data_IF_260602986592
#
_entry.id   IF_260602986592
#
_cell.length_a   1.000
_cell.length_b   1.000
_cell.length_c   1.000
_cell.angle_alpha   90.00
_cell.angle_beta   90.00
_cell.angle_gamma   90.00
#
_symmetry.space_group_name_H-M   'P 1'
#
loop_
_entity.id
_entity.type
_entity.pdbx_description
1 polymer ?
#
# COMPACT_ATOMS: atom_id res chain seq x y z
N UNK A 1 36.65 4.68 -16.24
CA UNK A 1 35.12 5.13 -16.22
C UNK A 1 34.08 4.66 -15.46
N UNK A 2 34.02 5.79 -14.07
CA UNK A 2 32.88 5.96 -13.48
C UNK A 2 31.73 5.82 -14.28
N UNK A 3 31.03 4.68 -13.88
CA UNK A 3 29.61 4.12 -14.62
C UNK A 3 28.99 4.71 -13.32
N UNK A 4 28.20 6.08 -13.75
CA UNK A 4 27.14 7.22 -13.31
C UNK A 4 25.75 5.93 -12.36
N UNK A 5 25.58 5.92 -13.10
CA UNK A 5 24.48 4.72 -13.08
C UNK A 5 24.55 3.11 -12.04
N UNK A 6 25.83 3.08 -11.80
CA UNK A 6 26.27 1.74 -11.22
C UNK A 6 25.52 1.52 -9.89
N UNK A 7 25.09 2.04 -8.75
CA UNK A 7 24.48 2.04 -7.87
C UNK A 7 23.01 2.01 -8.32
N UNK A 8 22.55 3.36 -8.93
CA UNK A 8 21.23 3.17 -9.26
C UNK A 8 20.63 1.65 -9.54
N UNK A 9 21.40 1.06 -10.66
CA UNK A 9 20.97 -0.09 -11.99
C UNK A 9 21.18 -1.24 -10.92
N UNK A 10 21.92 -1.23 -9.37
CA UNK A 10 22.12 -2.22 -8.49
C UNK A 10 20.32 -2.16 -7.71
N UNK A 11 20.40 -0.77 -7.01
CA UNK A 11 19.26 -0.71 -6.57
C UNK A 11 17.87 -1.12 -7.43
N UNK A 12 17.90 -0.96 -8.63
CA UNK A 12 16.81 -0.84 -9.49
C UNK A 12 16.38 -2.59 -9.50
N UNK A 13 17.89 -3.28 -9.59
CA UNK A 13 17.87 -4.84 -9.70
C UNK A 13 16.81 -5.36 -8.22
N UNK A 14 17.23 -5.06 -6.96
CA UNK A 14 16.92 -4.87 -6.02
C UNK A 14 15.16 -5.08 -5.84
N UNK A 15 14.47 -3.40 -6.43
CA UNK A 15 13.66 -3.28 -6.31
C UNK A 15 12.61 -3.92 -7.26
N UNK A 16 12.78 -4.73 -8.33
CA UNK A 16 12.42 -5.87 -9.32
C UNK A 16 12.21 -7.02 -8.38
N UNK A 17 13.70 -7.49 -7.87
CA UNK A 17 13.71 -8.98 -7.16
C UNK A 17 12.56 -8.79 -5.98
N UNK A 18 12.08 -7.30 -5.30
CA UNK A 18 11.54 -7.40 -4.14
C UNK A 18 9.95 -7.35 -4.65
N UNK A 19 9.63 -6.45 -5.59
CA UNK A 19 8.50 -6.60 -6.27
C UNK A 19 7.75 -7.83 -6.66
N UNK A 20 8.68 -8.74 -7.09
CA UNK A 20 8.05 -10.27 -6.99
C UNK A 20 7.77 -10.94 -6.01
N UNK A 21 8.93 -10.76 -5.12
CA UNK A 21 8.77 -11.40 -3.23
C UNK A 21 7.51 -11.01 -3.22
N UNK A 22 7.11 -9.46 -3.16
CA UNK A 22 5.58 -8.93 -2.56
C UNK A 22 4.40 -9.68 -3.17
N UNK A 23 4.61 -10.06 -4.51
CA UNK A 23 3.26 -10.44 -5.33
C UNK A 23 3.02 -11.91 -4.95
N UNK A 24 4.44 -12.63 -4.13
CA UNK A 24 3.88 -13.59 -3.26
C UNK A 24 3.92 -13.62 -2.37
N UNK A 25 3.89 -12.92 -1.38
CA UNK A 25 3.28 -12.70 0.06
C UNK A 25 1.94 -12.17 0.77
N UNK A 26 1.77 -10.94 -0.28
CA UNK A 26 0.19 -10.68 -0.60
C UNK A 26 -0.63 -11.58 -0.39
N UNK A 27 -2.11 -11.71 0.27
CA UNK A 27 -2.85 -12.23 -0.08
C UNK A 27 -3.68 -12.21 -1.29
N UNK A 28 -4.06 -13.32 -2.32
CA UNK A 28 -4.36 -12.29 -3.64
C UNK A 28 -6.23 -12.72 -3.96
N UNK A 29 -6.48 -13.50 -2.75
CA UNK A 29 -8.28 -13.29 -2.61
C UNK A 29 -8.84 -12.78 -1.08
N UNK A 30 -9.99 -12.16 -1.55
CA UNK A 30 -10.64 -11.98 0.16
C UNK A 30 -11.69 -12.18 0.01
N UNK A 31 -12.00 -13.00 1.26
CA UNK A 31 -13.58 -13.33 1.39
C UNK A 31 -14.78 -12.44 0.75
N UNK A 32 -14.08 -10.85 1.11
CA UNK A 32 -15.08 -9.42 0.45
C UNK A 32 -14.34 -9.01 -0.09
N UNK A 33 -15.01 -7.86 -1.25
CA UNK A 33 -13.79 -6.67 -1.94
C UNK A 33 -15.25 -6.05 -2.24
N UNK A 34 -14.69 -4.51 -2.13
CA UNK A 34 -15.75 -3.38 -2.98
C UNK A 34 -15.39 -3.62 -4.52
N UNK A 35 -16.58 -3.48 -5.37
CA UNK A 35 -16.96 -3.57 -6.66
C UNK A 35 -15.69 -2.44 -7.22
N UNK A 36 -15.03 -3.43 -8.19
CA UNK A 36 -13.59 -2.63 -8.75
C UNK A 36 -12.29 -2.75 -8.48
N UNK A 37 -12.20 -3.45 -7.34
CA UNK A 37 -11.37 -3.49 -6.15
C UNK A 37 -10.70 -5.15 -7.05
N UNK A 38 -9.41 -4.85 -7.04
CA UNK A 38 -8.55 -6.39 -7.88
C UNK A 38 -7.79 -7.23 -7.02
N UNK A 39 -7.36 -6.62 -5.89
CA UNK A 39 -6.13 -6.71 -4.72
C UNK A 39 -7.17 -6.71 -3.56
N UNK A 40 -6.61 -7.33 -2.81
CA UNK A 40 -7.01 -7.54 -0.89
C UNK A 40 -6.21 -5.95 -0.46
N UNK A 41 -5.37 -5.89 -0.60
CA UNK A 41 -4.39 -4.85 -0.44
C UNK A 41 -5.02 -3.28 -0.72
N UNK A 42 -5.63 -2.88 -1.79
CA UNK A 42 -5.95 -1.73 -2.17
C UNK A 42 -7.31 -2.02 -1.86
N UNK A 43 -7.99 -2.98 -2.10
CA UNK A 43 -9.50 -3.31 -1.28
C UNK A 43 -9.42 -2.54 0.36
N UNK A 44 -8.17 -2.78 0.98
CA UNK A 44 -8.19 -2.84 2.67
C UNK A 44 -8.16 -0.84 2.79
N UNK A 45 -7.24 -0.56 1.57
CA UNK A 45 -7.07 0.95 2.01
C UNK A 45 -8.06 1.75 1.86
N UNK A 46 -9.43 1.36 1.10
CA UNK A 46 -10.79 2.12 0.89
C UNK A 46 -11.49 1.65 1.83
N UNK A 47 -11.14 0.43 2.72
CA UNK A 47 -12.26 0.14 3.38
C UNK A 47 -12.87 1.26 5.01
N UNK A 48 -14.20 1.56 5.16
CA UNK A 48 -14.23 3.08 5.62
C UNK A 48 -14.99 2.66 7.18
N UNK A 49 -15.65 1.37 7.53
CA UNK A 49 -16.29 1.19 8.84
C UNK A 49 -15.02 -0.41 9.75
N UNK A 50 -15.49 -0.54 10.90
CA UNK A 50 -15.38 -1.82 11.21
C UNK A 50 -15.67 -3.15 11.15
N UNK A 51 -16.85 -3.09 10.32
CA UNK A 51 -17.87 -4.22 9.75
C UNK A 51 -16.88 -4.60 8.28
N UNK A 52 -17.01 -3.84 7.49
CA UNK A 52 -16.01 -3.84 6.31
C UNK A 52 -14.60 -4.53 5.95
N UNK A 53 -13.71 -4.06 7.42
CA UNK A 53 -12.61 -4.70 8.08
C UNK A 53 -13.09 -5.82 8.34
N UNK A 54 -14.31 -6.27 9.56
CA UNK A 54 -14.38 -7.25 9.38
C UNK A 54 -14.77 -8.35 8.17
N UNK A 55 -15.59 -7.84 7.40
CA UNK A 55 -15.94 -8.58 5.69
C UNK A 55 -15.35 -8.97 5.03
N UNK A 56 -14.09 -7.89 4.73
CA UNK A 56 -12.90 -7.96 3.90
C UNK A 56 -11.80 -9.60 4.69
N UNK A 57 -11.74 -9.82 6.00
CA UNK A 57 -11.09 -10.33 6.63
C UNK A 57 -11.86 -12.17 6.97
N UNK A 58 -13.07 -12.09 6.41
CA UNK A 58 -13.99 -13.49 7.16
C UNK A 58 -14.32 -13.74 8.29
N UNK A 59 -13.96 -12.44 9.07
CA UNK A 59 -14.51 -12.55 10.76
C UNK A 59 -16.38 -12.43 10.63
N UNK A 60 -16.05 -13.17 11.58
CA UNK A 60 -18.36 -13.44 11.67
C UNK A 60 -18.82 -12.31 12.15
N UNK A 61 -19.58 -11.52 12.10
CA UNK A 61 -20.20 -10.56 12.49
C UNK A 61 -21.67 -10.99 13.40
N UNK A 62 -21.78 -11.57 13.30
CA UNK A 62 -23.11 -12.40 13.92
C UNK A 62 -22.90 -13.78 15.20
N UNK A 63 -22.96 -13.76 16.05
CA UNK A 63 -23.57 -15.10 16.60
C UNK A 63 -23.50 -16.28 16.16
N UNK A 64 -24.55 -15.89 14.83
CA UNK A 64 -25.38 -17.24 14.35
C UNK A 64 -24.32 -17.66 13.02
N UNK A 65 -23.58 -17.02 12.41
CA UNK A 65 -22.66 -17.44 11.23
C UNK A 65 -21.40 -18.31 12.14
N UNK A 66 -21.42 -18.77 13.71
CA UNK A 66 -20.20 -19.76 14.04
C UNK A 66 -20.48 -21.35 13.15
N UNK A 67 -21.47 -21.37 12.70
CA UNK A 67 -22.10 -22.72 12.44
C UNK A 67 -21.22 -23.65 11.29
N UNK A 68 -20.51 -23.03 10.13
CA UNK A 68 -19.87 -23.61 9.11
C UNK A 68 -18.71 -22.87 8.39
N UNK A 69 -18.13 -21.75 8.56
CA UNK A 69 -17.09 -20.93 7.86
C UNK A 69 -16.24 -21.05 9.22
N UNK A 70 -15.10 -21.67 8.45
CA UNK A 70 -13.78 -22.20 9.53
C UNK A 70 -13.20 -20.77 9.63
N UNK A 71 -12.76 -20.14 10.46
CA UNK A 71 -12.38 -19.08 10.02
C UNK A 71 -11.07 -18.50 9.50
N UNK A 72 -10.68 -17.95 8.29
CA UNK A 72 -10.13 -17.60 7.67
C UNK A 72 -8.57 -16.46 8.27
N UNK A 73 -9.89 -15.99 9.15
CA UNK A 73 -8.75 -14.77 9.55
C UNK A 73 -7.35 -15.01 9.76
N UNK A 74 -7.54 -15.57 10.88
CA UNK A 74 -5.87 -15.82 11.05
C UNK A 74 -4.46 -15.73 10.25
N UNK A 75 -4.78 -17.04 9.27
CA UNK A 75 -4.08 -16.73 8.28
C UNK A 75 -3.69 -15.70 6.90
N UNK A 76 -5.22 -15.06 6.86
CA UNK A 76 -5.33 -13.87 6.13
C UNK A 76 -4.44 -12.44 6.80
N UNK A 77 -5.02 -12.32 8.07
CA UNK A 77 -4.28 -11.53 8.83
C UNK A 77 -2.36 -11.24 8.63
N UNK A 78 -2.37 -12.27 8.97
CA UNK A 78 -1.03 -12.55 8.91
C UNK A 78 0.00 -12.57 7.54
N UNK A 79 -0.73 -12.89 6.91
CA UNK A 79 -0.21 -12.89 5.51
C UNK A 79 -0.22 -10.91 4.81
N UNK A 80 -1.22 -10.46 5.16
CA UNK A 80 -1.28 -9.02 5.40
C UNK A 80 -0.38 -7.85 6.03
N UNK A 81 -0.32 -8.11 6.93
CA UNK A 81 1.11 -7.87 8.22
C UNK A 81 2.45 -8.31 7.49
N UNK A 82 2.70 -9.84 6.86
CA UNK A 82 3.64 -9.68 6.56
C UNK A 82 4.62 -9.21 5.47
N UNK A 83 3.04 -9.12 4.86
CA UNK A 83 3.04 -8.15 3.34
C UNK A 83 2.99 -6.97 3.25
N UNK A 84 2.86 -5.72 4.30
CA UNK A 84 3.16 -4.55 4.96
C UNK A 84 4.42 -4.49 5.06
N UNK A 85 5.02 -5.07 6.29
CA UNK A 85 6.35 -5.24 6.73
C UNK A 85 7.23 -5.40 5.57
N UNK A 86 7.09 -6.21 4.58
CA UNK A 86 8.21 -6.55 3.65
C UNK A 86 8.18 -5.44 2.57
N UNK A 87 6.59 -4.53 2.56
CA UNK A 87 6.45 -3.44 1.76
C UNK A 87 7.27 -2.72 2.56
N UNK A 88 7.28 -2.18 3.75
CA UNK A 88 8.23 -1.46 4.68
C UNK A 88 9.49 -1.05 4.01
N UNK A 89 10.23 -2.33 3.61
CA UNK A 89 11.45 -2.40 2.78
C UNK A 89 11.56 -1.99 1.32
N UNK A 90 10.72 -2.83 0.88
CA UNK A 90 10.56 -2.25 -0.55
C UNK A 90 10.53 -0.63 -0.55
N UNK A 91 9.79 -0.05 0.30
CA UNK A 91 9.54 1.27 0.00
C UNK A 91 10.82 2.08 -0.12
N UNK A 92 11.78 1.77 1.09
CA UNK A 92 13.04 2.19 1.26
C UNK A 92 13.97 1.93 0.13
N UNK A 93 13.81 0.99 -0.44
CA UNK A 93 14.58 0.75 -1.70
C UNK A 93 14.26 1.42 -2.98
N UNK A 94 13.14 0.94 -3.30
CA UNK A 94 12.09 2.14 -4.60
C UNK A 94 12.45 3.61 -4.16
N UNK A 95 12.13 4.08 -2.86
CA UNK A 95 11.84 5.66 -2.94
C UNK A 95 14.27 6.09 -2.69
N UNK A 96 15.32 5.47 -2.45
CA UNK A 96 15.78 5.07 -2.47
C UNK A 96 16.57 5.37 -3.91
N UNK A 97 16.30 4.08 -4.83
CA UNK A 97 16.53 4.17 -6.48
C UNK A 97 15.89 5.37 -7.19
N UNK A 98 14.56 5.86 -6.37
CA UNK A 98 14.27 7.45 -7.50
C UNK A 98 15.28 8.68 -7.11
N UNK A 99 15.27 8.61 -5.68
CA UNK A 99 16.30 9.16 -4.84
C UNK A 99 17.63 9.53 -6.20
N UNK A 100 18.05 8.56 -5.82
CA UNK A 100 19.56 8.02 -6.35
C UNK A 100 19.52 8.46 -8.54
N UNK A 101 18.34 8.22 -9.07
CA UNK A 101 18.59 8.10 -10.15
C UNK A 101 18.06 9.36 -11.03
N UNK A 102 17.21 10.12 -9.82
CA UNK A 102 17.11 11.57 -9.98
C UNK A 102 18.24 12.08 -10.07
N UNK A 103 18.77 12.41 -9.03
CA UNK A 103 20.29 12.91 -8.65
C UNK A 103 21.06 12.38 -9.43
N UNK A 104 21.31 11.52 -9.67
CA UNK A 104 22.24 10.85 -11.24
C UNK A 104 22.02 11.98 -12.34
N UNK A 105 20.69 11.50 -13.05
CA UNK A 105 20.32 13.23 -13.73
C UNK A 105 20.34 14.02 -13.60
N UNK A 106 20.57 14.79 -12.72
CA UNK A 106 20.64 16.34 -12.29
C UNK A 106 21.64 16.39 -12.52
N UNK A 107 22.98 15.52 -11.66
CA UNK A 107 24.34 15.65 -12.05
C UNK A 107 24.93 15.93 -13.33
N UNK A 108 24.33 14.81 -14.07
CA UNK A 108 24.84 14.60 -15.38
C UNK A 108 23.96 15.66 -16.35
N UNK A 109 22.86 15.96 -16.25
CA UNK A 109 22.28 16.72 -17.46
C UNK A 109 21.71 18.17 -16.79
N UNK A 110 22.66 19.03 -15.63
CA UNK A 110 22.56 20.00 -14.75
C UNK A 110 21.36 20.70 -14.54
N UNK A 111 20.10 20.26 -14.98
CA UNK A 111 18.79 20.61 -14.72
C UNK A 111 17.99 20.85 -13.62
N UNK A 112 17.58 21.80 -13.22
CA UNK A 112 17.22 21.79 -11.59
C UNK A 112 16.35 21.03 -11.55
N UNK A 113 15.08 20.78 -12.00
CA UNK A 113 13.74 19.96 -12.10
C UNK A 113 14.53 18.53 -11.44
N UNK A 114 15.46 17.62 -12.22
CA UNK A 114 16.01 16.73 -11.14
C UNK A 114 16.16 16.56 -10.07
N UNK A 115 16.44 18.09 -9.49
CA UNK A 115 16.89 17.93 -7.92
C UNK A 115 15.18 18.23 -6.88
N UNK A 116 14.64 18.48 -7.94
CA UNK A 116 13.19 18.53 -7.15
C UNK A 116 12.36 17.44 -7.07
N UNK A 117 12.49 16.27 -8.30
CA UNK A 117 12.12 15.21 -8.31
C UNK A 117 12.50 14.21 -7.34
N UNK A 118 14.05 14.40 -6.77
CA UNK A 118 14.66 13.53 -5.73
C UNK A 118 13.98 14.65 -4.34
N UNK A 119 13.83 15.21 -4.40
CA UNK A 119 13.20 15.77 -3.08
C UNK A 119 11.68 15.08 -2.88
N UNK A 120 10.88 14.99 -3.88
CA UNK A 120 9.76 14.55 -4.04
C UNK A 120 9.90 12.92 -3.81
N UNK A 121 10.27 12.41 -4.19
CA UNK A 121 10.66 10.51 -3.43
C UNK A 121 11.03 10.21 -2.06
N UNK A 122 11.57 11.46 -1.41
CA UNK A 122 11.33 11.56 0.16
C UNK A 122 10.12 11.70 0.44
N UNK A 123 9.35 12.72 0.45
CA UNK A 123 8.10 13.28 0.52
C UNK A 123 7.31 11.75 0.34
N UNK A 124 7.12 11.22 -0.88
CA UNK A 124 6.35 10.05 -1.36
C UNK A 124 6.70 9.06 -0.54
N UNK A 125 8.33 8.88 0.43
CA UNK A 125 8.57 8.32 1.55
C UNK A 125 8.35 8.13 2.33
N UNK A 126 7.71 9.10 2.85
CA UNK A 126 7.17 9.90 4.17
C UNK A 126 5.63 9.39 4.10
N UNK A 127 5.06 9.85 2.92
CA UNK A 127 3.40 9.28 2.58
C UNK A 127 3.55 8.12 2.75
N UNK A 128 3.71 6.89 1.83
CA UNK A 128 3.45 5.50 1.87
C UNK A 128 3.84 5.46 3.81
N UNK A 129 4.79 5.60 4.08
CA UNK A 129 5.21 4.66 5.64
C UNK A 129 4.34 5.37 6.41
N UNK A 130 3.68 6.64 6.48
CA UNK A 130 2.32 6.35 7.35
C UNK A 130 1.14 5.87 7.17
N UNK A 131 1.02 5.71 5.57
CA UNK A 131 -0.05 4.79 5.23
C UNK A 131 0.41 3.72 5.87
N UNK A 132 1.24 2.57 5.70
CA UNK A 132 1.54 1.28 5.66
C UNK A 132 1.45 1.15 7.51
N UNK A 133 2.26 2.28 8.08
CA UNK A 133 1.77 1.84 9.91
C UNK A 133 0.22 1.90 10.15
N UNK A 134 -0.51 2.99 9.75
CA UNK A 134 -1.76 2.76 9.72
C UNK A 134 -2.28 1.46 9.40
N UNK A 135 -2.33 0.76 8.50
CA UNK A 135 -2.96 -0.76 7.88
C UNK A 135 -2.33 -1.68 9.21
N UNK A 136 -1.17 -1.71 9.78
CA UNK A 136 -0.69 -2.36 10.91
C UNK A 136 -1.55 -2.24 11.91
N UNK A 137 -1.75 -1.00 12.24
CA UNK A 137 -2.38 -0.69 13.49
C UNK A 137 -4.14 -1.34 12.95
N UNK A 138 -4.63 -1.39 12.26
CA UNK A 138 -5.70 -1.41 11.47
C UNK A 138 -5.76 -3.09 11.97
N UNK A 139 -4.94 -3.76 11.56
CA UNK A 139 -4.79 -5.42 11.90
C UNK A 139 -4.30 -5.94 12.92
N UNK A 140 -3.57 -4.60 13.88
CA UNK A 140 -3.35 -5.59 15.11
C UNK A 140 -4.56 -4.85 15.89
N UNK A 141 -5.38 -3.83 15.25
CA UNK A 141 -6.42 -3.52 16.97
C UNK A 141 -8.20 -4.02 16.06
N UNK A 142 -8.45 -5.13 15.08
CA UNK A 142 -9.33 -5.68 15.00
C UNK A 142 -10.09 -5.82 15.75
N UNK A 143 -9.54 -6.73 16.95
CA UNK A 143 -10.37 -7.10 17.91
C UNK A 143 -10.46 -6.13 19.56
N UNK A 144 -10.19 -4.80 19.07
CA UNK A 144 -10.30 -3.88 20.01
C UNK A 144 -11.36 -2.61 19.58
N UNK A 145 -12.40 -2.45 21.04
CA UNK A 145 -13.83 -1.29 20.50
C UNK A 145 -13.00 0.29 19.93
N UNK A 146 -11.97 0.69 19.98
CA UNK A 146 -11.52 1.50 19.27
C UNK A 146 -10.81 1.74 17.84
N UNK A 147 -11.45 2.18 17.39
CA UNK A 147 -10.94 2.51 15.54
C UNK A 147 -10.20 3.94 15.48
N UNK A 148 -9.37 4.05 15.50
CA UNK A 148 -8.50 5.39 14.41
C UNK A 148 -8.35 4.86 13.61
N UNK A 149 -9.08 5.69 12.74
CA UNK A 149 -9.34 5.11 11.18
C UNK A 149 -8.53 7.00 11.00
N UNK A 150 -7.32 7.32 10.84
CA UNK A 150 -6.84 8.29 10.45
C UNK A 150 -6.44 8.93 8.80
N UNK A 151 -7.48 8.34 8.63
CA UNK A 151 -7.91 8.50 7.50
C UNK A 151 -8.18 10.00 6.45
N UNK A 152 -7.92 11.38 7.41
CA UNK A 152 -8.24 12.31 6.72
C UNK A 152 -8.03 13.37 5.49
N UNK A 153 -6.55 12.78 5.45
CA UNK A 153 -5.78 13.56 4.33
C UNK A 153 -6.03 12.97 2.84
N UNK A 154 -5.77 11.39 2.73
CA UNK A 154 -6.25 11.11 1.55
C UNK A 154 -7.73 10.90 1.36
N UNK A 155 -8.78 10.41 2.18
CA UNK A 155 -10.16 11.18 1.89
C UNK A 155 -10.65 12.23 1.40
N UNK A 156 -10.15 13.19 2.03
CA UNK A 156 -10.32 14.83 1.43
C UNK A 156 -10.07 14.55 -0.11
N UNK A 157 -8.80 13.96 -0.10
CA UNK A 157 -8.24 14.22 -1.88
C UNK A 157 -9.40 13.32 -2.63
N UNK A 158 -9.89 11.60 -2.39
CA UNK A 158 -10.73 11.29 -2.74
C UNK A 158 -11.98 11.92 -2.87
N UNK A 159 -12.64 12.10 -2.22
CA UNK A 159 -14.12 13.06 -1.67
C UNK A 159 -14.16 14.28 -2.74
N UNK A 160 -13.05 14.82 -2.92
CA UNK A 160 -12.91 16.01 -3.70
C UNK A 160 -13.04 15.86 -5.30
N UNK A 161 -12.84 14.41 -5.58
CA UNK A 161 -13.12 13.99 -6.82
C UNK A 161 -14.05 12.90 -7.09
N UNK A 162 -14.84 12.40 -5.81
CA UNK A 162 -15.90 11.61 -6.24
C UNK A 162 -17.68 12.50 -6.38
N UNK A 163 -17.28 13.85 -5.47
CA UNK A 163 -18.36 14.58 -5.99
C UNK A 163 -19.07 15.21 -7.18
N UNK A 164 -17.48 14.87 -8.24
CA UNK A 164 -17.76 15.34 -9.51
C UNK A 164 -18.64 14.07 -9.89
N UNK A 165 -19.83 13.60 -10.54
CA UNK A 165 -20.80 13.10 -10.52
C UNK A 165 -20.39 12.32 -11.86
N UNK A 166 -19.91 11.49 -12.48
CA UNK A 166 -20.01 10.65 -13.63
C UNK A 166 -19.44 9.55 -12.86
N UNK A 167 -20.37 8.37 -13.09
CA UNK A 167 -20.29 7.00 -13.36
C UNK A 167 -19.15 6.71 -14.29
N UNK A 168 -17.98 6.49 -14.45
CA UNK A 168 -16.56 5.54 -15.12
C UNK A 168 -15.77 4.71 -14.47
N UNK A 169 -15.40 3.99 -15.34
CA UNK A 169 -14.95 2.58 -14.56
C UNK A 169 -13.47 3.61 -14.17
N UNK A 170 -12.90 3.35 -13.30
CA UNK A 170 -11.63 4.06 -13.03
C UNK A 170 -10.44 2.75 -13.31
N UNK A 171 -10.22 2.94 -14.69
CA UNK A 171 -9.40 1.96 -15.09
C UNK A 171 -7.97 2.01 -14.71
N UNK A 172 -7.58 1.65 -13.90
CA UNK A 172 -5.91 1.78 -13.31
C UNK A 172 -5.34 0.28 -14.06
N UNK A 173 -4.22 0.83 -15.00
CA UNK A 173 -3.80 -0.03 -15.59
C UNK A 173 -2.63 -0.76 -14.74
#
# INVERSE_FOLDING_TARGET
MNNPFRIVGFLGLIVIAMSIVLGTVFPSKAPWMMDGFFTPIIAFEFVQSKDEVKRLFGIAISPEQQSGTQSIAPPMIKAMDSGNRLYYIHMLFYASFLFFFSLTCARITGQKLYYAASIIAVVILFGDGFENIQLLSITSNINRPVFYAIGPIFQQFCKGTLQAGQSRPFVWL
#
